data_IF_211086977644
#
_entry.id   IF_211086977644
#
_cell.length_a   1.000
_cell.length_b   1.000
_cell.length_c   1.000
_cell.angle_alpha   90.00
_cell.angle_beta   90.00
_cell.angle_gamma   90.00
#
_symmetry.space_group_name_H-M   'P 1'
#
loop_
_entity.id
_entity.type
_entity.pdbx_description
1 polymer ?
#
# COMPACT_ATOMS: atom_id res chain seq x y z
N UNK A 1 3.70 -13.44 -9.01
CA UNK A 1 5.07 -13.31 -9.65
C UNK A 1 4.93 -11.15 -9.95
N UNK A 2 5.56 -10.64 -9.09
CA UNK A 2 5.69 -9.36 -9.50
C UNK A 2 6.38 -8.94 -11.20
N UNK A 3 6.06 -8.33 -11.61
CA UNK A 3 6.61 -8.34 -13.18
C UNK A 3 7.00 -6.72 -13.00
N UNK A 4 8.00 -6.64 -12.32
CA UNK A 4 8.06 -5.15 -12.64
C UNK A 4 8.27 -4.57 -14.30
N UNK A 5 8.09 -5.07 -15.36
CA UNK A 5 8.37 -5.01 -16.58
C UNK A 5 7.02 -4.30 -17.06
N UNK A 6 6.04 -3.39 -16.43
CA UNK A 6 4.93 -3.05 -16.82
C UNK A 6 4.81 -1.11 -16.75
N UNK A 7 6.52 -1.34 -16.70
CA UNK A 7 7.39 0.41 -16.71
C UNK A 7 7.12 1.20 -18.05
N UNK A 8 5.99 0.71 -18.71
CA UNK A 8 5.98 1.14 -20.45
C UNK A 8 5.32 2.15 -20.63
N UNK A 9 4.07 2.50 -19.81
CA UNK A 9 3.80 3.97 -19.95
C UNK A 9 2.84 4.98 -19.11
N UNK A 10 2.45 4.36 -17.78
CA UNK A 10 1.70 4.69 -16.75
C UNK A 10 2.58 4.54 -15.47
N UNK A 11 2.21 5.87 -14.89
CA UNK A 11 2.90 5.82 -13.24
C UNK A 11 2.24 4.87 -12.52
N UNK A 12 3.35 4.73 -11.40
CA UNK A 12 2.47 4.47 -10.22
C UNK A 12 1.47 5.52 -9.49
N UNK A 13 0.75 4.36 -8.98
CA UNK A 13 -0.66 5.12 -8.10
C UNK A 13 0.09 5.08 -6.54
N UNK A 14 -0.35 6.64 -5.60
CA UNK A 14 0.46 5.83 -4.38
C UNK A 14 -0.75 4.83 -3.43
N UNK A 15 -1.36 4.14 -4.03
CA UNK A 15 -2.04 3.09 -3.57
C UNK A 15 -0.76 1.60 -4.08
N UNK A 16 -0.83 2.07 -4.97
CA UNK A 16 0.09 1.15 -5.81
C UNK A 16 1.65 1.17 -5.07
N UNK A 17 2.25 2.37 -4.59
CA UNK A 17 3.50 2.48 -3.61
C UNK A 17 3.31 1.36 -2.18
N UNK A 18 2.05 2.36 -1.76
CA UNK A 18 1.68 1.47 -0.48
C UNK A 18 1.68 -0.04 -0.30
N UNK A 19 1.35 -0.80 -1.20
CA UNK A 19 0.72 -1.86 -1.42
C UNK A 19 2.12 -2.76 -1.64
N UNK A 20 2.93 -2.11 -2.66
CA UNK A 20 4.40 -2.60 -2.73
C UNK A 20 5.28 -2.72 -1.39
N UNK A 21 5.74 -1.40 -0.97
CA UNK A 21 6.22 -1.23 0.33
C UNK A 21 5.72 -2.07 1.18
N UNK A 22 4.46 -2.50 1.34
CA UNK A 22 4.17 -2.90 2.69
C UNK A 22 4.52 -4.37 2.13
N UNK A 23 4.25 -5.08 1.01
CA UNK A 23 4.07 -6.53 0.85
C UNK A 23 5.95 -6.88 0.68
N UNK A 24 6.81 -6.12 0.36
CA UNK A 24 8.34 -5.88 0.07
C UNK A 24 9.02 -6.25 1.64
N UNK A 25 8.28 -5.18 2.74
CA UNK A 25 8.97 -5.41 3.68
C UNK A 25 10.28 -4.79 4.06
N UNK A 26 10.86 -5.78 5.02
CA UNK A 26 12.12 -5.46 4.90
C UNK A 26 13.18 -5.56 3.90
N UNK A 27 12.85 -6.57 2.88
CA UNK A 27 13.40 -6.84 1.23
C UNK A 27 13.29 -6.22 0.44
N UNK A 28 12.83 -5.12 0.63
CA UNK A 28 12.28 -3.64 0.27
C UNK A 28 13.99 -3.28 -0.46
N UNK A 29 14.81 -3.10 0.02
CA UNK A 29 16.22 -2.44 -0.45
C UNK A 29 16.99 -3.30 -1.36
N UNK A 30 16.66 -5.22 -0.53
CA UNK A 30 17.42 -5.82 -1.73
C UNK A 30 16.44 -6.00 -2.98
N UNK A 31 15.50 -5.50 -2.99
CA UNK A 31 14.60 -6.00 -4.35
C UNK A 31 14.58 -4.75 -4.98
N UNK A 32 14.91 -3.45 -4.81
CA UNK A 32 15.59 -2.42 -5.68
C UNK A 32 16.97 -2.48 -6.43
N UNK A 33 18.06 -2.75 -5.12
CA UNK A 33 19.30 -3.28 -5.52
C UNK A 33 19.44 -4.50 -6.82
N UNK A 34 18.56 -5.49 -6.58
CA UNK A 34 18.67 -6.62 -7.61
C UNK A 34 17.63 -6.33 -9.17
N UNK A 35 16.28 -5.59 -8.62
CA UNK A 35 15.96 -5.25 -10.40
C UNK A 35 16.89 -4.34 -11.13
N UNK A 36 17.66 -3.27 -10.30
CA UNK A 36 18.50 -2.49 -11.16
C UNK A 36 19.87 -3.18 -11.77
N UNK A 37 20.14 -4.01 -11.15
CA UNK A 37 20.94 -4.85 -11.87
C UNK A 37 20.89 -5.90 -12.49
N UNK A 38 19.67 -6.45 -12.58
CA UNK A 38 19.03 -7.13 -13.78
C UNK A 38 18.93 -6.65 -15.12
N UNK A 39 19.02 -5.14 -15.19
CA UNK A 39 18.95 -4.44 -16.43
C UNK A 39 19.99 -4.39 -17.22
N UNK A 40 19.61 -5.52 -18.40
CA UNK A 40 20.96 -6.02 -19.02
C UNK A 40 20.16 -5.76 -20.92
N UNK A 41 19.78 -4.50 -20.61
CA UNK A 41 19.67 -3.84 -22.07
C UNK A 41 20.69 -3.06 -23.05
N UNK A 42 20.81 -3.55 -24.29
CA UNK A 42 21.99 -3.08 -25.09
C UNK A 42 20.78 -1.65 -25.49
N UNK A 43 19.77 -1.40 -25.33
CA UNK A 43 19.12 -0.48 -25.93
C UNK A 43 19.12 0.78 -24.93
N UNK A 44 19.60 1.88 -25.61
CA UNK A 44 20.22 2.73 -24.55
C UNK A 44 18.97 3.53 -24.07
N UNK A 45 18.29 3.98 -24.83
CA UNK A 45 16.75 4.52 -24.89
C UNK A 45 16.03 3.72 -23.45
N UNK A 46 16.22 2.46 -24.16
CA UNK A 46 14.96 1.73 -23.33
C UNK A 46 16.00 1.91 -21.88
N UNK A 47 17.01 1.31 -21.31
CA UNK A 47 17.73 1.63 -20.05
C UNK A 47 17.57 3.22 -19.56
N UNK A 48 17.59 3.88 -20.23
CA UNK A 48 17.74 5.34 -19.49
C UNK A 48 15.88 5.79 -19.45
N UNK A 49 15.04 4.71 -19.89
CA UNK A 49 13.79 5.23 -19.17
C UNK A 49 13.40 4.43 -18.18
N UNK A 50 14.08 3.03 -18.08
CA UNK A 50 13.60 2.32 -16.65
C UNK A 50 14.48 2.70 -15.51
N UNK A 51 16.02 3.46 -15.97
CA UNK A 51 16.52 4.22 -14.53
C UNK A 51 15.87 5.47 -14.18
N UNK A 52 15.30 6.12 -15.10
CA UNK A 52 14.22 7.33 -14.36
C UNK A 52 13.05 6.97 -13.70
N UNK A 53 12.39 5.88 -14.49
CA UNK A 53 11.26 5.27 -13.66
C UNK A 53 11.40 5.14 -12.29
N UNK A 54 12.68 4.21 -12.10
CA UNK A 54 12.95 3.30 -10.92
C UNK A 54 13.44 4.85 -10.22
N UNK A 55 14.11 5.67 -10.57
CA UNK A 55 14.28 6.98 -9.54
C UNK A 55 13.16 7.86 -9.02
N UNK A 56 11.94 8.04 -9.98
CA UNK A 56 10.51 8.60 -9.61
C UNK A 56 9.95 7.64 -8.36
N UNK A 57 10.50 6.01 -8.73
CA UNK A 57 9.09 5.20 -7.61
C UNK A 57 10.39 5.21 -6.57
N UNK A 58 11.49 5.19 -6.62
CA UNK A 58 12.67 5.48 -5.18
C UNK A 58 12.15 6.36 -4.55
N UNK A 59 11.74 8.02 -5.49
CA UNK A 59 11.90 9.50 -4.77
C UNK A 59 10.12 9.28 -4.11
N UNK A 60 8.95 8.89 -4.98
CA UNK A 60 7.95 9.09 -4.63
C UNK A 60 7.79 7.70 -2.57
N UNK A 61 8.46 6.59 -3.27
CA UNK A 61 8.34 5.94 -2.14
C UNK A 61 8.78 6.69 -0.70
N UNK A 62 10.14 7.54 -0.94
CA UNK A 62 10.82 8.61 0.18
C UNK A 62 9.59 9.44 0.40
N UNK A 63 9.24 10.29 -0.68
CA UNK A 63 8.39 11.17 0.11
C UNK A 63 6.81 10.92 0.86
N UNK A 64 6.19 9.79 0.56
CA UNK A 64 5.22 8.98 1.41
C UNK A 64 5.42 8.38 2.72
N UNK A 65 6.77 7.92 2.19
CA UNK A 65 7.49 7.03 3.66
C UNK A 65 7.58 8.55 4.49
N UNK A 66 8.15 9.55 4.32
CA UNK A 66 8.27 11.02 5.01
C UNK A 66 6.87 11.02 5.84
N UNK A 67 5.89 11.04 5.22
CA UNK A 67 4.59 11.68 5.57
C UNK A 67 3.90 10.49 6.15
N UNK A 68 3.57 9.38 6.26
CA UNK A 68 3.39 8.20 6.46
C UNK A 68 4.19 6.84 6.93
N UNK A 69 4.51 6.20 8.19
CA UNK A 69 5.01 4.95 8.48
C UNK A 69 4.41 3.70 7.55
N UNK A 70 5.23 3.81 5.84
CA UNK A 70 4.65 2.83 5.28
C UNK A 70 4.94 1.58 5.35
N UNK A 71 6.54 1.24 6.26
CA UNK A 71 6.14 0.15 6.58
C UNK A 71 5.94 -0.72 7.79
N UNK A 72 4.88 -0.04 8.45
CA UNK A 72 3.68 -0.30 9.42
C UNK A 72 2.06 0.33 9.25
N UNK A 73 1.95 -0.04 7.89
CA UNK A 73 0.64 0.63 7.27
C UNK A 73 -0.04 -0.51 8.36
N UNK A 74 -1.49 0.49 8.97
CA UNK A 74 -2.13 -0.08 9.69
C UNK A 74 -3.44 0.88 9.27
N UNK A 75 -5.08 0.15 9.80
CA UNK A 75 -6.12 0.83 9.65
C UNK A 75 -5.95 1.52 10.55
N UNK A 76 -6.68 3.29 10.18
CA UNK A 76 -6.83 4.09 11.09
C UNK A 76 -8.00 3.62 12.63
N UNK A 77 -8.24 2.65 12.58
CA UNK A 77 -8.73 1.89 13.80
C UNK A 77 -8.11 0.50 13.96
N UNK A 78 -7.99 -0.12 15.09
CA UNK A 78 -7.97 -1.22 16.05
C UNK A 78 -9.05 -2.04 16.10
N UNK A 79 -8.41 -3.46 16.51
CA UNK A 79 -9.20 -4.53 16.64
C UNK A 79 -10.27 -4.38 17.79
N UNK A 80 -10.20 -3.30 18.79
CA UNK A 80 -10.81 -3.18 20.16
C UNK A 80 -11.83 -1.99 19.33
N UNK A 81 -11.24 -0.87 18.65
CA UNK A 81 -12.41 0.40 18.59
C UNK A 81 -13.26 -0.40 17.68
N UNK A 82 -12.93 -1.33 16.15
CA UNK A 82 -13.92 -2.30 15.70
C UNK A 82 -14.81 -3.16 16.16
N UNK A 83 -14.77 -3.57 17.61
CA UNK A 83 -15.49 -4.57 18.22
C UNK A 83 -16.14 -3.51 19.35
N UNK A 84 -16.15 -2.70 19.65
CA UNK A 84 -16.88 -1.33 20.41
C UNK A 84 -17.55 -0.79 19.50
N UNK A 85 -17.34 -0.31 17.91
CA UNK A 85 -18.10 0.40 17.31
C UNK A 85 -19.11 -0.14 16.49
N UNK A 86 -19.13 -1.69 16.31
CA UNK A 86 -19.54 -2.78 16.23
C UNK A 86 -20.36 -3.47 16.74
N UNK A 87 -20.16 -3.49 17.70
CA UNK A 87 -20.84 -4.38 19.02
C UNK A 87 -20.10 -5.74 18.88
N UNK A 88 -19.60 -6.06 18.61
CA UNK A 88 -18.90 -7.22 18.47
C UNK A 88 -18.12 -7.94 19.21
N UNK A 89 -18.35 -9.28 18.95
CA UNK A 89 -17.11 -10.11 19.68
C UNK A 89 -16.09 -10.33 19.44
N UNK A 90 -14.80 -11.16 19.78
CA UNK A 90 -13.59 -11.27 19.10
C UNK A 90 -13.89 -12.60 18.62
N UNK A 91 -13.61 -12.33 16.61
CA UNK A 91 -14.00 -13.50 15.94
C UNK A 91 -13.61 -13.18 14.34
N UNK A 92 -14.28 -13.85 13.39
CA UNK A 92 -13.62 -13.57 12.05
C UNK A 92 -14.23 -12.20 11.51
N UNK A 93 -15.65 -11.93 12.06
CA UNK A 93 -16.18 -10.81 11.76
C UNK A 93 -15.12 -9.23 11.87
N UNK A 94 -14.09 -9.38 13.05
CA UNK A 94 -13.69 -8.04 13.30
C UNK A 94 -12.48 -8.17 12.29
N UNK A 95 -11.50 -9.45 11.92
CA UNK A 95 -10.77 -9.65 11.03
C UNK A 95 -11.60 -9.20 9.52
N UNK A 96 -12.75 -9.29 9.20
CA UNK A 96 -13.34 -8.90 8.21
C UNK A 96 -12.86 -7.37 7.92
N UNK A 97 -13.78 -6.53 9.07
CA UNK A 97 -13.42 -5.35 9.42
C UNK A 97 -12.63 -4.54 9.17
N UNK A 98 -11.82 -5.08 10.27
CA UNK A 98 -9.87 -4.82 10.23
C UNK A 98 -9.57 -4.66 8.44
N UNK A 99 -9.62 -5.91 7.64
CA UNK A 99 -9.43 -6.37 6.21
C UNK A 99 -9.74 -4.92 5.53
N UNK A 100 -11.05 -4.27 5.39
CA UNK A 100 -11.75 -3.64 5.20
C UNK A 100 -11.20 -2.35 5.19
N UNK A 101 -10.80 -2.18 6.19
CA UNK A 101 -10.07 -1.05 7.22
C UNK A 101 -8.94 -0.87 6.15
N UNK A 102 -7.84 -1.64 6.39
CA UNK A 102 -6.73 -1.90 5.87
C UNK A 102 -6.75 -1.47 4.57
N UNK A 103 -7.96 -2.16 3.71
CA UNK A 103 -7.40 -2.06 2.07
C UNK A 103 -7.93 -0.52 1.70
N UNK A 104 -9.08 0.32 2.97
CA UNK A 104 -9.16 1.49 2.76
C UNK A 104 -7.91 2.48 2.82
N UNK A 105 -7.33 2.29 3.77
CA UNK A 105 -5.70 3.00 4.14
C UNK A 105 -4.83 2.61 2.99
N UNK A 106 -4.72 1.48 2.10
CA UNK A 106 -4.15 1.79 1.17
C UNK A 106 -4.24 2.29 -0.06
N UNK A 107 -5.92 2.34 -0.16
CA UNK A 107 -6.48 3.20 -1.86
C UNK A 107 -6.21 4.23 -1.49
N UNK A 108 -6.76 4.99 -0.24
CA UNK A 108 -7.05 6.34 -0.22
C UNK A 108 -5.77 6.82 0.64
N UNK A 109 -5.07 6.37 1.40
CA UNK A 109 -4.32 6.94 2.46
C UNK A 109 -4.57 7.16 3.43
N UNK A 110 -4.19 7.89 4.54
CA UNK A 110 -4.82 8.11 5.76
C UNK A 110 -6.55 8.65 5.63
N UNK A 111 -7.15 8.08 6.99
CA UNK A 111 -8.59 8.74 6.27
C UNK A 111 -8.96 9.64 7.90
N UNK A 112 -8.32 8.83 8.88
CA UNK A 112 -8.41 9.33 10.29
C UNK A 112 -9.67 8.90 10.66
N UNK A 113 -9.74 8.53 11.98
CA UNK A 113 -10.67 7.80 13.25
C UNK A 113 -11.65 7.99 12.72
N UNK A 114 -12.66 9.27 12.74
CA UNK A 114 -13.89 9.63 12.26
C UNK A 114 -14.73 9.23 11.15
N UNK A 115 -13.68 9.14 9.78
CA UNK A 115 -13.42 8.88 8.75
C UNK A 115 -14.03 7.10 8.38
N UNK A 116 -12.90 6.78 8.94
CA UNK A 116 -12.85 5.04 9.02
C UNK A 116 -13.66 4.62 9.95
N UNK A 117 -14.65 5.45 10.72
CA UNK A 117 -15.33 4.83 11.82
C UNK A 117 -16.95 4.76 10.80
N UNK A 118 -16.96 6.14 10.23
CA UNK A 118 -18.72 6.12 9.31
C UNK A 118 -18.33 5.44 8.12
N UNK A 119 -17.41 4.71 7.50
CA UNK A 119 -16.78 4.11 6.61
C UNK A 119 -17.23 2.65 6.87
N UNK A 120 -16.55 2.44 8.34
CA UNK A 120 -16.76 0.69 9.16
C UNK A 120 -17.86 0.61 9.04
N UNK A 121 -19.10 1.33 9.89
CA UNK A 121 -20.12 1.46 10.04
C UNK A 121 -21.42 1.25 8.61
N UNK A 122 -20.99 2.06 8.05
CA UNK A 122 -21.75 2.08 6.41
C UNK A 122 -21.78 0.81 5.66
N UNK A 123 -20.33 0.05 5.60
CA UNK A 123 -19.79 -0.96 4.99
C UNK A 123 -20.48 -1.88 5.95
N UNK A 124 -20.51 -1.94 7.44
CA UNK A 124 -21.35 -3.40 8.15
C UNK A 124 -22.55 -3.22 7.79
N UNK A 125 -22.97 -1.63 7.80
CA UNK A 125 -25.06 -2.16 7.75
C UNK A 125 -25.54 -2.65 6.09
N UNK A 126 -24.43 -2.81 5.16
CA UNK A 126 -24.81 -2.77 3.92
C UNK A 126 -24.34 -4.20 3.80
N UNK A 127 -24.38 -5.23 4.86
CA UNK A 127 -24.00 -6.39 4.45
C UNK A 127 -25.30 -7.38 4.47
N UNK A 128 -25.58 -8.11 3.58
CA UNK A 128 -26.88 -8.95 3.30
C UNK A 128 -26.68 -9.73 4.75
#
# INVERSE_FOLDING_TARGET
HLRFFGYSDQAWTDSAIRRYVRDAGPELERLHILTRADVTTRNRRKAERLEFAYDDLEQRIAEIAAAEDLAAVRPDLDGQEIMRILSLKPGPEVGQAYKFLLDLRLDEGPLGAEEAERRLTDWWSARP
#
